data_IF_350317234501
#
_entry.id   IF_350317234501
#
_cell.length_a   1.000
_cell.length_b   1.000
_cell.length_c   1.000
_cell.angle_alpha   90.00
_cell.angle_beta   90.00
_cell.angle_gamma   90.00
#
_symmetry.space_group_name_H-M   'P 1'
#
loop_
_entity.id
_entity.type
_entity.pdbx_description
1 polymer ?
#
# COMPACT_ATOMS: atom_id res chain seq x y z
N UNK A 1 3.57 -16.95 -14.63
CA UNK A 1 2.82 -15.76 -13.83
C UNK A 1 3.50 -15.49 -12.20
N UNK A 2 2.92 -16.90 -11.77
CA UNK A 2 3.63 -16.49 -10.29
C UNK A 2 5.33 -16.13 -9.54
N UNK A 3 6.26 -16.66 -10.60
CA UNK A 3 7.78 -16.11 -10.01
C UNK A 3 7.47 -14.25 -10.86
N UNK A 4 6.95 -14.30 -11.59
CA UNK A 4 6.55 -12.68 -12.19
C UNK A 4 6.24 -11.65 -11.02
N UNK A 5 5.01 -12.24 -10.08
CA UNK A 5 4.71 -11.58 -9.27
C UNK A 5 5.43 -11.22 -7.81
N UNK A 6 6.08 -12.57 -7.64
CA UNK A 6 6.77 -12.63 -6.79
C UNK A 6 8.21 -11.82 -6.87
N UNK A 7 8.48 -11.45 -7.94
CA UNK A 7 9.51 -10.83 -8.53
C UNK A 7 9.30 -9.27 -8.42
N UNK A 8 8.00 -8.74 -9.06
CA UNK A 8 7.53 -7.44 -9.06
C UNK A 8 6.95 -7.50 -7.60
N UNK A 9 6.32 -8.13 -7.03
CA UNK A 9 6.36 -7.49 -5.41
C UNK A 9 7.03 -7.39 -4.76
N UNK A 10 8.23 -8.04 -4.53
CA UNK A 10 9.44 -7.79 -3.50
C UNK A 10 10.42 -6.75 -4.46
N UNK A 11 10.26 -6.99 -5.30
CA UNK A 11 10.85 -5.20 -5.74
C UNK A 11 10.19 -4.25 -5.42
N UNK A 12 8.89 -4.08 -5.72
CA UNK A 12 7.88 -2.87 -5.11
C UNK A 12 8.11 -2.54 -3.61
N UNK A 13 7.60 -3.41 -2.90
CA UNK A 13 7.95 -3.67 -1.60
C UNK A 13 9.76 -2.84 -1.35
N UNK A 14 10.42 -3.12 -2.01
CA UNK A 14 12.06 -3.11 -2.03
C UNK A 14 11.87 -1.56 -2.20
N UNK A 15 11.31 -0.72 -3.08
CA UNK A 15 11.38 0.65 -3.63
C UNK A 15 10.20 1.21 -2.66
N UNK A 16 9.23 0.52 -2.12
CA UNK A 16 8.28 1.13 -1.13
C UNK A 16 9.39 1.84 0.36
N UNK A 17 9.98 0.56 0.77
CA UNK A 17 10.82 0.77 1.73
C UNK A 17 12.29 1.84 1.35
N UNK A 18 12.37 1.69 0.25
CA UNK A 18 13.63 3.22 0.15
C UNK A 18 12.91 4.29 0.13
N UNK A 19 11.74 4.68 -0.28
CA UNK A 19 10.76 5.75 -0.41
C UNK A 19 10.16 6.22 0.91
N UNK A 20 10.24 5.15 1.97
CA UNK A 20 9.56 5.12 3.23
C UNK A 20 10.10 6.14 3.84
N UNK A 21 11.71 6.45 3.30
CA UNK A 21 12.64 7.59 4.65
C UNK A 21 12.35 8.83 4.00
N UNK A 22 11.64 8.98 3.40
CA UNK A 22 11.34 10.59 2.81
C UNK A 22 10.35 11.13 3.91
N UNK A 23 10.43 11.54 4.90
CA UNK A 23 9.85 12.28 6.02
C UNK A 23 8.42 13.34 4.97
N UNK A 24 7.76 13.28 4.49
CA UNK A 24 6.75 14.47 4.40
C UNK A 24 6.05 15.17 5.36
N UNK A 25 6.08 16.55 5.03
CA UNK A 25 5.87 17.68 6.12
C UNK A 25 4.79 17.35 7.04
N UNK A 26 3.86 16.64 6.71
CA UNK A 26 2.31 16.43 7.28
C UNK A 26 2.36 14.99 7.62
N UNK A 27 1.96 14.71 8.50
CA UNK A 27 1.76 13.24 9.01
C UNK A 27 0.67 12.49 8.55
N UNK A 28 -0.65 13.37 7.53
CA UNK A 28 -1.61 12.80 6.83
C UNK A 28 -1.55 12.36 5.67
N UNK A 29 -0.57 13.34 4.55
CA UNK A 29 0.23 12.60 3.56
C UNK A 29 1.14 11.72 3.61
N UNK A 30 2.08 11.38 4.59
CA UNK A 30 2.97 10.57 4.82
C UNK A 30 2.03 9.28 4.99
N UNK A 31 1.39 9.23 5.74
CA UNK A 31 0.46 8.00 6.07
C UNK A 31 -0.29 7.61 4.73
N UNK A 32 -1.02 8.58 4.08
CA UNK A 32 -1.74 7.57 2.67
C UNK A 32 -0.39 7.52 1.63
N UNK A 33 0.72 8.05 1.64
CA UNK A 33 1.41 8.00 0.68
C UNK A 33 2.14 6.68 0.63
N UNK A 34 1.99 5.99 2.15
CA UNK A 34 3.00 4.97 2.32
C UNK A 34 1.88 3.96 2.18
N UNK A 35 0.91 3.98 2.55
CA UNK A 35 -0.66 3.04 2.08
C UNK A 35 -0.79 3.41 1.01
N UNK A 36 -0.81 4.51 -0.19
CA UNK A 36 -0.48 3.66 -1.47
C UNK A 36 0.85 3.04 -2.19
N UNK A 37 1.83 3.02 -1.05
CA UNK A 37 2.95 2.70 -2.28
C UNK A 37 3.13 1.33 -1.91
N UNK A 38 2.42 1.14 -0.67
CA UNK A 38 2.73 -0.88 -0.11
C UNK A 38 1.76 -1.35 -0.42
N UNK A 39 0.33 -0.38 -0.99
CA UNK A 39 -0.95 -1.28 -1.41
C UNK A 39 -0.64 -1.82 -2.78
N UNK A 40 0.17 -1.02 -3.89
CA UNK A 40 0.45 -1.19 -5.26
C UNK A 40 0.88 -2.80 -5.16
N UNK A 41 1.78 -3.03 -4.25
CA UNK A 41 2.28 -4.82 -4.88
C UNK A 41 0.77 -5.74 -4.67
N UNK A 42 0.58 -5.37 -3.64
CA UNK A 42 -0.89 -6.26 -2.89
C UNK A 42 -1.93 -5.83 -4.47
N UNK A 43 -2.17 -5.05 -4.60
CA UNK A 43 -3.25 -4.83 -5.18
C UNK A 43 -2.80 -5.27 -7.04
N UNK A 44 -1.54 -5.84 -7.22
CA UNK A 44 -1.37 -6.36 -8.50
C UNK A 44 -1.15 -7.76 -8.56
N UNK A 45 -1.04 -8.05 -7.14
CA UNK A 45 -0.73 -9.57 -6.62
C UNK A 45 -2.55 -10.03 -6.63
N UNK A 46 -3.46 -9.01 -6.04
CA UNK A 46 -5.08 -9.24 -6.54
C UNK A 46 -5.66 -9.37 -7.73
N UNK A 47 -4.84 -8.53 -8.62
CA UNK A 47 -5.54 -8.73 -9.98
C UNK A 47 -5.16 -10.14 -10.37
N UNK A 48 -3.84 -10.66 -10.14
CA UNK A 48 -3.48 -12.18 -10.80
C UNK A 48 -4.12 -13.53 -9.69
N UNK A 49 -5.14 -12.75 -9.08
CA UNK A 49 -6.22 -13.93 -8.44
C UNK A 49 -7.32 -15.18 -9.12
N UNK A 50 -7.34 -15.80 -8.92
CA UNK A 50 -8.48 -16.70 -9.39
C UNK A 50 -9.85 -15.84 -9.89
N UNK A 51 -10.62 -15.85 -11.20
CA UNK A 51 -11.02 -15.07 -11.05
C UNK A 51 -12.48 -15.27 -10.95
N UNK A 52 -12.96 -14.14 -9.90
CA UNK A 52 -13.86 -14.09 -9.14
C UNK A 52 -15.02 -13.35 -10.30
N UNK A 53 -16.57 -14.44 -10.24
CA UNK A 53 -17.41 -13.65 -11.06
C UNK A 53 -18.13 -12.24 -10.19
N UNK A 54 -18.38 -12.14 -9.25
CA UNK A 54 -18.12 -11.13 -8.83
C UNK A 54 -17.73 -9.76 -8.03
N UNK A 55 -16.12 -10.18 -8.91
CA UNK A 55 -15.46 -8.72 -8.27
C UNK A 55 -14.54 -8.94 -9.63
N UNK A 56 -14.38 -8.05 -10.62
CA UNK A 56 -13.64 -7.31 -11.87
C UNK A 56 -12.60 -7.39 -10.81
N UNK A 57 -10.99 -7.76 -11.40
CA UNK A 57 -9.71 -7.33 -11.28
C UNK A 57 -8.97 -5.74 -11.25
N UNK A 58 -10.24 -4.91 -11.93
CA UNK A 58 -9.81 -3.92 -11.54
C UNK A 58 -10.47 -3.41 -10.44
N UNK A 59 -11.73 -3.63 -9.93
CA UNK A 59 -12.36 -3.62 -8.57
C UNK A 59 -11.52 -4.24 -7.45
N UNK A 60 -11.04 -5.21 -7.73
CA UNK A 60 -9.81 -5.79 -7.07
C UNK A 60 -9.02 -4.79 -6.58
N UNK A 61 -7.89 -4.24 -7.87
CA UNK A 61 -6.90 -3.49 -7.63
C UNK A 61 -7.14 -1.72 -7.07
N UNK A 62 -8.46 -1.34 -7.62
CA UNK A 62 -8.92 -0.08 -6.81
C UNK A 62 -8.86 -0.63 -5.57
N UNK A 63 -9.99 -1.53 -5.11
CA UNK A 63 -10.43 -1.64 -3.78
C UNK A 63 -9.44 -1.89 -2.55
N UNK A 64 -8.05 -2.85 -3.09
CA UNK A 64 -6.73 -2.43 -2.10
C UNK A 64 -5.97 -1.84 -2.42
N UNK A 65 -5.73 -0.56 -2.98
CA UNK A 65 -5.30 0.86 -3.36
C UNK A 65 -6.01 1.51 -2.32
N UNK A 66 -7.50 1.69 -2.58
CA UNK A 66 -7.94 2.38 -1.28
C UNK A 66 -7.80 2.08 -0.24
N UNK A 67 -8.12 0.68 0.11
CA UNK A 67 -7.88 0.22 1.60
C UNK A 67 -6.68 0.62 1.79
N UNK A 68 -5.38 0.15 1.56
CA UNK A 68 -3.79 0.43 1.44
C UNK A 68 -4.14 2.13 2.20
N UNK A 69 -4.25 3.06 1.37
CA UNK A 69 -4.50 4.43 1.77
C UNK A 69 -5.24 4.68 3.14
N UNK A 70 -6.40 4.42 3.21
CA UNK A 70 -7.18 4.40 4.65
C UNK A 70 -6.33 3.68 5.43
N UNK A 71 -5.85 2.11 5.54
CA UNK A 71 -4.98 1.37 6.91
C UNK A 71 -4.02 2.67 6.70
N UNK A 72 -2.84 3.23 5.76
CA UNK A 72 -1.85 3.64 5.64
C UNK A 72 -1.73 5.28 6.64
N UNK A 73 -3.22 6.01 6.46
CA UNK A 73 -3.52 7.02 6.95
C UNK A 73 -4.07 6.89 8.50
N UNK A 74 -4.81 5.44 8.91
CA UNK A 74 -5.15 5.44 9.93
C UNK A 74 -4.02 5.02 11.02
N UNK A 75 -3.19 3.98 10.26
CA UNK A 75 -1.78 3.43 11.36
C UNK A 75 -0.60 4.89 11.69
N UNK A 76 -0.74 5.79 10.48
CA UNK A 76 -0.18 7.07 10.62
C UNK A 76 -0.48 7.77 11.28
N UNK A 77 -2.18 7.90 12.03
CA UNK A 77 -2.63 8.27 12.95
C UNK A 77 -2.60 8.23 14.13
N UNK A 78 -3.06 6.97 14.79
CA UNK A 78 -2.13 6.22 15.45
C UNK A 78 -0.71 6.69 16.51
N UNK A 79 0.24 6.32 15.08
CA UNK A 79 1.39 6.16 15.27
C UNK A 79 1.67 7.93 15.89
N UNK A 80 1.46 8.74 15.12
CA UNK A 80 1.60 10.21 15.28
C UNK A 80 0.82 10.91 16.04
N UNK A 81 -0.23 10.47 16.87
CA UNK A 81 -1.59 11.36 18.00
C UNK A 81 -1.11 10.34 19.07
N UNK A 82 -1.26 9.02 19.37
CA UNK A 82 -1.50 8.25 20.19
C UNK A 82 -0.30 8.00 20.63
N UNK A 83 0.89 7.56 19.69
CA UNK A 83 2.42 7.29 20.70
C UNK A 83 3.36 8.39 20.30
N UNK A 84 3.13 10.08 19.70
CA UNK A 84 3.71 11.28 19.45
C UNK A 84 5.28 10.75 18.85
N UNK A 85 4.88 9.56 17.63
CA UNK A 85 5.93 9.14 16.84
C UNK A 85 6.45 10.49 16.21
N UNK A 86 7.23 11.37 16.23
CA UNK A 86 7.97 12.46 15.45
C UNK A 86 8.36 11.61 14.33
N UNK A 87 7.75 11.67 12.73
CA UNK A 87 8.48 11.56 11.74
C UNK A 87 9.87 12.08 11.39
#
# INVERSE_FOLDING_TARGET
MLALNIILGRMLIGVAIGISRFTLKHWSLHGITMGLVFSLPAGFGAMLGPENPEFSHTMLLTSTIVMGMIYGFLIELITSVVFKARQ
#
